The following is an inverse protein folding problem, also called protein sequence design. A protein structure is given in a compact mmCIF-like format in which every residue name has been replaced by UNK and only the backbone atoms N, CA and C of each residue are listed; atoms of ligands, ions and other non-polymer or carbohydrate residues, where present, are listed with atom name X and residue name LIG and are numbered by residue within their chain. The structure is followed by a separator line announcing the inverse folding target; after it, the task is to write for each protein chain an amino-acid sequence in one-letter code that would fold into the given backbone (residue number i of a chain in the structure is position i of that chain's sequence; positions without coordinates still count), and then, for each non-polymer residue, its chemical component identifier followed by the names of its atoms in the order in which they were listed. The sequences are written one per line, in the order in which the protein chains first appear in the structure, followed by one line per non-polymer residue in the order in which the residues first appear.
data_IF_347238739634
#
_entry.id   IF_347238739634
#
_cell.length_a   1.000
_cell.length_b   1.000
_cell.length_c   1.000
_cell.angle_alpha   90.00
_cell.angle_beta   90.00
_cell.angle_gamma   90.00
#
_symmetry.space_group_name_H-M   'P 1'
#
loop_
_entity.id
_entity.type
_entity.pdbx_description
1 polymer ?
#
# COMPACT_ATOMS: atom_id res chain seq x y z
N UNK A 1 5.60 -4.85 -12.74
CA UNK A 1 5.72 -3.24 -11.86
C UNK A 1 6.80 -2.10 -12.76
N UNK A 2 6.14 -1.23 -12.96
CA UNK A 2 7.02 -0.37 -13.72
C UNK A 2 8.64 0.44 -12.94
N UNK A 3 8.45 0.65 -11.93
CA UNK A 3 9.42 1.16 -10.76
C UNK A 3 10.11 -0.17 -9.84
N UNK A 4 10.21 -1.16 -9.88
CA UNK A 4 10.63 -2.05 -9.45
C UNK A 4 11.98 -1.98 -8.76
N UNK A 5 13.16 -1.35 -9.15
CA UNK A 5 14.24 -1.15 -8.40
C UNK A 5 14.02 -0.32 -7.20
N UNK A 6 13.25 0.89 -7.48
CA UNK A 6 12.91 2.08 -6.51
C UNK A 6 12.23 1.39 -5.54
N UNK A 7 10.91 0.94 -5.48
CA UNK A 7 10.28 0.09 -4.41
C UNK A 7 11.00 -1.15 -4.00
N UNK A 8 11.83 -1.64 -4.68
CA UNK A 8 13.14 -2.61 -3.61
C UNK A 8 13.98 -1.86 -3.11
N UNK A 9 14.60 -0.58 -3.08
CA UNK A 9 15.28 0.36 -2.59
C UNK A 9 14.42 0.64 -1.36
N UNK A 10 13.26 1.08 -1.65
CA UNK A 10 12.15 1.70 -0.12
C UNK A 10 11.99 0.02 0.45
N UNK A 11 12.09 -0.92 -0.10
CA UNK A 11 11.72 -2.03 0.68
C UNK A 11 12.84 -2.48 1.60
N UNK A 12 14.20 -2.09 0.85
CA UNK A 12 15.31 -2.74 1.65
C UNK A 12 15.84 -1.89 2.85
N UNK A 13 15.48 -0.51 2.65
CA UNK A 13 15.95 0.42 3.63
C UNK A 13 14.81 0.92 4.45
N UNK A 14 13.45 0.68 4.40
CA UNK A 14 12.42 1.64 5.04
C UNK A 14 11.42 0.64 5.52
N UNK A 15 11.10 -0.64 5.24
CA UNK A 15 10.34 -1.45 5.29
C UNK A 15 10.96 -2.32 6.60
N UNK A 16 10.77 -2.46 7.44
CA UNK A 16 11.23 -3.21 8.77
C UNK A 16 11.00 -4.52 8.86
N UNK A 17 11.92 -5.67 9.44
CA UNK A 17 11.38 -7.26 9.51
C UNK A 17 9.94 -7.21 9.98
N UNK A 18 10.07 -6.33 11.03
CA UNK A 18 8.98 -6.62 12.02
C UNK A 18 8.19 -5.81 12.36
N UNK A 19 7.13 -5.53 12.50
CA UNK A 19 6.20 -4.19 12.34
C UNK A 19 5.87 -3.32 11.65
N UNK A 20 5.82 -1.47 12.09
CA UNK A 20 5.16 -1.02 11.61
C UNK A 20 6.55 0.21 10.68
N UNK A 21 6.64 0.76 9.67
CA UNK A 21 7.35 1.32 9.62
C UNK A 21 7.50 2.74 9.86
N UNK A 22 8.57 3.06 10.28
CA UNK A 22 8.31 5.23 10.25
C UNK A 22 9.14 5.93 9.78
N UNK A 23 8.82 5.40 8.22
CA UNK A 23 8.58 5.96 6.80
C UNK A 23 7.26 5.35 6.40
N UNK A 24 6.32 6.71 5.61
CA UNK A 24 5.11 6.40 4.98
C UNK A 24 5.65 5.95 4.02
N UNK A 25 7.00 6.12 2.97
CA UNK A 25 7.04 5.05 1.66
C UNK A 25 7.24 3.50 2.13
N UNK A 26 7.99 3.13 2.73
CA UNK A 26 8.14 1.93 3.52
C UNK A 26 6.79 1.44 4.61
N UNK A 27 5.75 2.15 4.84
CA UNK A 27 4.49 1.75 5.16
C UNK A 27 3.58 1.30 3.85
N UNK A 28 3.96 2.41 3.26
CA UNK A 28 2.64 2.14 2.35
C UNK A 28 3.13 0.53 1.11
N UNK A 29 4.51 0.43 0.61
CA UNK A 29 4.85 -0.68 0.19
C UNK A 29 4.57 -1.81 1.23
N UNK A 30 5.23 -2.16 2.62
CA UNK A 30 4.67 -2.93 3.05
C UNK A 30 3.28 -3.14 3.74
N UNK A 31 2.32 -2.31 3.56
CA UNK A 31 0.49 -2.42 3.73
C UNK A 31 0.28 -3.23 2.05
N UNK A 32 1.12 -2.96 1.20
CA UNK A 32 0.84 -3.38 -0.48
C UNK A 32 1.27 -4.73 -0.14
N UNK A 33 2.13 -5.14 0.56
CA UNK A 33 2.43 -6.69 0.45
C UNK A 33 1.79 -7.67 1.26
N UNK A 34 1.47 -6.87 2.69
CA UNK A 34 0.59 -7.31 3.27
C UNK A 34 -0.61 -7.97 2.52
N UNK A 35 -1.36 -6.76 2.10
CA UNK A 35 -2.56 -7.00 1.21
C UNK A 35 -2.23 -8.44 0.41
N UNK A 36 -1.45 -8.14 -0.69
CA UNK A 36 -1.00 -9.20 -1.56
C UNK A 36 -0.66 -10.61 -0.97
N UNK A 37 -0.41 -10.77 0.01
CA UNK A 37 0.36 -11.86 0.66
C UNK A 37 -1.25 -12.49 1.25
N UNK A 38 -1.62 -11.78 2.43
CA UNK A 38 -3.30 -12.09 1.96
C UNK A 38 -3.86 -12.57 1.75
N UNK A 39 -4.57 -12.03 0.31
CA UNK A 39 -5.28 -12.41 -0.69
C UNK A 39 -4.74 -13.74 -1.55
N UNK A 40 -3.30 -13.69 -1.93
CA UNK A 40 -2.73 -14.86 -2.87
C UNK A 40 -2.15 -15.66 -2.15
N UNK A 41 -1.87 -15.73 -0.99
CA UNK A 41 -1.21 -17.15 -0.02
C UNK A 41 -2.48 -17.98 1.08
N UNK A 42 -3.60 -16.88 1.55
CA UNK A 42 -4.23 -16.96 2.28
C UNK A 42 -5.74 -16.89 2.18
N UNK A 43 -5.45 -16.83 0.97
CA UNK A 43 -7.52 -16.52 0.50
C UNK A 43 -8.04 -15.13 1.21
N UNK A 44 -7.49 -14.35 1.81
CA UNK A 44 -8.29 -13.71 3.19
C UNK A 44 -8.43 -14.48 4.20
N UNK A 45 -8.29 -15.54 4.51
CA UNK A 45 -8.69 -16.51 5.71
C UNK A 45 -8.49 -15.46 7.26
N UNK A 46 -7.80 -14.91 6.62
CA UNK A 46 -6.94 -14.23 8.21
C UNK A 46 -7.77 -12.84 8.33
N UNK A 47 -8.92 -12.64 7.05
CA UNK A 47 -9.05 -10.79 7.39
C UNK A 47 -9.57 -10.71 8.62
N UNK A 48 -9.16 -8.82 8.99
CA UNK A 48 -9.82 -8.37 10.33
C UNK A 48 -9.49 -6.81 9.60
N UNK A 49 -9.77 -6.07 10.95
CA UNK A 49 -9.87 -4.60 10.81
C UNK A 49 -8.34 -4.21 10.87
N UNK A 50 -7.14 -5.29 10.93
CA UNK A 50 -6.13 -4.79 11.01
C UNK A 50 -5.76 -4.51 9.51
N UNK A 51 -6.21 -5.09 8.17
CA UNK A 51 -6.26 -5.21 6.98
C UNK A 51 -7.10 -3.98 6.36
N UNK A 52 -7.97 -3.55 6.74
CA UNK A 52 -8.65 -2.68 6.37
C UNK A 52 -8.52 -1.41 6.53
N UNK A 53 -7.42 -1.14 8.10
CA UNK A 53 -6.54 -0.24 7.99
C UNK A 53 -5.38 -0.02 7.39
N UNK A 54 -4.92 -1.13 6.90
CA UNK A 54 -4.13 -1.13 5.88
C UNK A 54 -4.34 -0.40 4.78
N UNK A 55 -5.46 -1.18 4.08
CA UNK A 55 -6.12 -0.79 2.63
C UNK A 55 -6.43 0.88 3.21
N UNK A 56 -7.44 1.31 3.80
CA UNK A 56 -7.35 2.84 4.49
C UNK A 56 -5.98 3.50 4.41
N UNK A 57 -4.90 3.00 4.71
CA UNK A 57 -4.13 4.30 4.84
C UNK A 57 -3.20 4.06 3.79
N UNK A 58 -3.35 3.44 3.00
CA UNK A 58 -2.88 3.73 1.47
C UNK A 58 -3.93 4.37 0.92
N UNK A 59 -5.12 4.44 1.08
CA UNK A 59 -6.19 5.40 0.24
C UNK A 59 -6.01 6.65 1.02
N UNK A 60 -5.47 6.70 2.15
CA UNK A 60 -5.63 8.10 3.13
C UNK A 60 -3.99 9.05 2.55
N UNK A 61 -3.25 8.18 2.13
CA UNK A 61 -2.12 9.19 1.41
C UNK A 61 -2.00 9.44 0.33
N UNK A 62 -2.41 8.36 -0.84
CA UNK A 62 -2.39 8.40 -2.04
C UNK A 62 -3.61 9.08 -2.67
N UNK A 63 -4.41 9.31 -1.74
CA UNK A 63 -5.09 10.01 -2.59
C UNK A 63 -5.02 11.40 -2.69
N UNK A 64 -4.29 12.04 -3.23
CA UNK A 64 -3.24 13.47 -3.27
C UNK A 64 -3.57 14.16 -4.67
N UNK A 65 -4.44 15.01 -4.21
CA UNK A 65 -4.79 15.70 -5.40
C UNK A 65 -3.71 16.73 -5.99
N UNK A 66 -2.31 17.06 -5.06
CA UNK A 66 -1.87 17.89 -5.20
C UNK A 66 0.11 16.75 -6.07
N UNK A 67 -0.37 15.61 -5.87
CA UNK A 67 0.19 14.97 -7.05
C UNK A 67 -0.01 13.83 -8.15
N UNK A 68 -1.40 13.76 -7.93
CA UNK A 68 -2.14 12.67 -8.96
C UNK A 68 -3.26 13.51 -9.63
N UNK A 69 -3.49 13.48 -11.00
CA UNK A 69 -4.41 13.69 -12.01
C UNK A 69 -5.95 12.82 -11.33
N UNK A 70 -6.78 13.36 -11.27
CA UNK A 70 -8.06 13.17 -11.40
C UNK A 70 -8.50 11.68 -12.15
N UNK A 71 -8.17 11.54 -13.23
CA UNK A 71 -8.18 10.07 -13.51
C UNK A 71 -7.54 9.19 -12.84
N UNK A 72 -6.09 9.46 -12.56
CA UNK A 72 -5.27 8.33 -11.83
C UNK A 72 -5.70 8.60 -10.01
N UNK A 73 -6.14 9.54 -9.58
CA UNK A 73 -6.90 9.28 -8.56
C UNK A 73 -8.07 8.46 -8.55
N UNK A 74 -8.86 8.22 -9.48
CA UNK A 74 -10.18 7.52 -9.59
C UNK A 74 -9.51 5.77 -9.79
N UNK A 75 -8.40 5.24 -10.37
CA UNK A 75 -7.58 4.55 -10.39
C UNK A 75 -7.31 3.85 -8.98
N UNK A 76 -6.51 4.65 -8.25
CA UNK A 76 -6.36 4.46 -7.00
C UNK A 76 -7.01 4.14 -5.72
N UNK A 77 -8.48 5.01 -5.71
CA UNK A 77 -9.41 4.42 -5.04
C UNK A 77 -10.40 3.31 -5.47
N UNK A 78 -10.44 3.10 -7.05
CA UNK A 78 -11.16 1.88 -7.40
C UNK A 78 -10.43 0.81 -6.66
N UNK A 79 -9.04 0.84 -7.09
CA UNK A 79 -8.08 -0.61 -6.71
C UNK A 79 -8.23 -0.93 -4.95
N UNK A 80 -8.25 0.41 -4.02
CA UNK A 80 -8.25 -0.01 -2.71
C UNK A 80 -9.54 -0.19 -2.39
N UNK A 81 -10.63 0.40 -3.27
CA UNK A 81 -11.96 -0.19 -2.93
C UNK A 81 -11.91 -1.53 -2.77
N UNK A 82 -11.69 -2.25 -4.66
CA UNK A 82 -11.68 -3.27 -4.55
C UNK A 82 -10.73 -4.05 -3.26
N UNK A 83 -9.13 -3.49 -3.23
CA UNK A 83 -9.21 -4.80 -1.98
C UNK A 83 -9.73 -4.88 -0.72
N UNK A 84 -10.21 -3.63 -0.49
CA UNK A 84 -11.45 -3.57 0.84
C UNK A 84 -12.71 -3.90 0.90
N UNK A 85 -13.31 -4.42 -0.20
CA UNK A 85 -14.85 -5.28 -0.26
C UNK A 85 -14.23 -6.45 -1.21
N UNK A 86 -13.30 -7.17 -1.07
CA UNK A 86 -12.53 -7.79 -1.54
C UNK A 86 -12.33 -9.66 -0.23
N UNK A 87 -13.25 -9.57 0.91
CA UNK A 87 -12.82 -10.00 2.22
C UNK A 87 -13.11 -11.51 2.01
N UNK A 88 -14.59 -11.61 0.84
CA UNK A 88 -14.45 -12.99 0.92
C UNK A 88 -14.27 -13.78 -0.52
N UNK A 89 -13.62 -12.41 -1.52
CA UNK A 89 -13.89 -12.64 -3.03
C UNK A 89 -12.24 -12.21 -3.47
N UNK A 90 -11.02 -12.58 -2.81
CA UNK A 90 -9.57 -12.19 -2.92
C UNK A 90 -9.23 -11.58 -4.29
N UNK A 91 -8.35 -10.66 -4.28
CA UNK A 91 -8.08 -10.50 -5.63
C UNK A 91 -6.80 -10.73 -5.69
N UNK A 92 -6.58 -11.58 -6.85
CA UNK A 92 -5.00 -12.56 -7.07
C UNK A 92 -4.03 -12.14 -7.66
N UNK A 93 -3.86 -11.16 -8.81
CA UNK A 93 -3.75 -11.00 -9.96
C UNK A 93 -2.54 -9.99 -9.62
N UNK A 94 -1.51 -9.31 -9.96
CA UNK A 94 -0.31 -9.18 -9.03
C UNK A 94 -0.43 -7.40 -9.99
N UNK A 95 -1.11 -7.77 -10.88
CA UNK A 95 -1.17 -6.11 -11.36
C UNK A 95 -2.14 -4.62 -10.71
N UNK A 96 -2.66 -5.27 -10.10
CA UNK A 96 -3.36 -4.10 -8.76
C UNK A 96 -2.28 -4.15 -8.15
N UNK A 97 -1.85 -4.83 -7.50
CA UNK A 97 -0.57 -4.59 -6.27
C UNK A 97 0.91 -3.47 -7.03
N UNK A 98 0.43 -4.26 -8.24
CA UNK A 98 1.64 -3.61 -8.55
C UNK A 98 1.76 -2.26 -9.28
N UNK A 99 0.59 -1.92 -9.16
CA UNK A 99 0.28 -0.78 -10.07
C UNK A 99 -0.20 0.71 -8.44
N UNK A 100 -0.59 -0.03 -7.66
CA UNK A 100 -0.60 0.81 -6.30
C UNK A 100 0.98 1.15 -6.12
N UNK A 101 1.55 -0.02 -6.06
CA UNK A 101 3.26 0.20 -5.54
C UNK A 101 4.29 1.02 -6.57
N UNK A 102 3.42 1.03 -8.15
CA UNK A 102 3.87 1.93 -8.60
C UNK A 102 3.62 3.85 -8.61
N UNK A 103 2.62 3.86 -8.16
CA UNK A 103 1.93 5.06 -7.32
C UNK A 103 2.87 5.31 -6.53
N UNK A 104 3.12 4.73 -5.49
CA UNK A 104 3.63 4.95 -3.87
C UNK A 104 5.00 5.28 -4.62
N UNK A 105 5.70 4.74 -5.64
CA UNK A 105 7.25 5.32 -6.16
C UNK A 105 6.69 7.42 -6.32
N UNK A 106 5.71 7.40 -7.75
CA UNK A 106 5.21 8.65 -8.12
C UNK A 106 5.32 9.42 -6.82
N UNK A 107 4.47 9.24 -5.98
CA UNK A 107 4.13 9.57 -4.92
C UNK A 107 5.92 10.35 -4.01
N UNK A 108 6.16 9.38 -3.72
CA UNK A 108 7.86 9.10 -3.03
C UNK A 108 8.37 10.80 -3.85
N UNK A 109 8.51 10.66 -5.37
CA UNK A 109 9.30 11.39 -6.26
C UNK A 109 8.75 12.76 -6.10
N UNK A 110 7.28 13.01 -5.83
CA UNK A 110 6.56 14.17 -5.90
C UNK A 110 6.94 14.77 -4.76
N UNK A 111 6.52 14.21 -3.72
CA UNK A 111 6.99 14.71 -2.42
C UNK A 111 8.89 14.87 -1.62
N UNK A 112 9.28 14.53 -2.57
CA UNK A 112 10.73 14.58 -2.49
C UNK A 112 10.82 13.76 -1.15
N UNK A 113 10.78 12.24 -0.62
CA UNK A 113 10.73 11.95 0.32
C UNK A 113 12.31 11.06 0.39
N UNK A 114 12.37 10.38 1.50
CA UNK A 114 11.58 9.86 2.16
C UNK A 114 10.56 10.83 3.40
N UNK A 115 9.62 10.14 3.72
CA UNK A 115 8.99 10.96 4.76
C UNK A 115 8.67 10.59 6.23
N UNK A 116 8.46 11.27 6.94
CA UNK A 116 8.66 10.52 8.86
C UNK A 116 7.26 9.91 8.93
N UNK A 117 6.62 9.41 9.95
CA UNK A 117 5.32 8.94 10.38
C UNK A 117 5.46 8.27 11.40
N UNK A 118 4.19 8.55 12.08
CA UNK A 118 4.06 8.06 13.40
C UNK A 118 3.70 6.38 13.74
N UNK A 119 3.80 5.42 14.51
CA UNK A 119 3.25 3.94 14.40
C UNK A 119 1.42 4.09 14.56
N UNK A 120 1.06 3.75 14.23
CA UNK A 120 -0.31 3.27 14.32
C UNK A 120 -0.95 2.32 15.65
N UNK A 121 -0.87 2.89 17.04
CA UNK A 121 -0.69 1.71 17.72
C UNK A 121 -1.99 0.64 18.19
N UNK A 122 -2.89 0.99 17.26
CA UNK A 122 -4.24 0.27 16.75
C UNK A 122 -3.85 -1.01 15.65
N UNK A 123 -2.62 -0.72 14.97
CA UNK A 123 -2.48 -1.78 13.83
C UNK A 123 -1.18 -2.46 14.39
N UNK A 124 -1.74 -3.76 14.04
CA UNK A 124 -1.08 -4.84 14.89
C UNK A 124 -0.51 -6.00 13.96
N UNK A 125 -0.69 -5.67 12.32
CA UNK A 125 -0.57 -6.66 11.45
C UNK A 125 1.39 -6.23 10.83
#
# INVERSE_FOLDING_TARGET
MKYFEQAKEIWTKYVPKNGQSDIVEGELIRAIEKLRWEAQSNGNGNWDEGFEMLGLYILEILNDNDVFEPDILLEIQSDVNILLTSEYEPYLEDDLYDRLADHVIEWHFAKKGPIKRAINQNLYR
#
